data_IF_974404319233
#
_entry.id   IF_974404319233
#
_cell.length_a   1.000
_cell.length_b   1.000
_cell.length_c   1.000
_cell.angle_alpha   90.00
_cell.angle_beta   90.00
_cell.angle_gamma   90.00
#
_symmetry.space_group_name_H-M   'P 1'
#
loop_
_entity.id
_entity.type
_entity.pdbx_description
1 polymer ?
#
# COMPACT_ATOMS: atom_id res chain seq x y z
N UNK A 1 -20.22 -2.60 -6.65
CA UNK A 1 -20.18 -2.06 -5.22
C UNK A 1 -19.63 -1.04 -5.22
N UNK A 2 -18.58 -0.66 -5.69
CA UNK A 2 -17.57 0.49 -5.11
C UNK A 2 -18.55 1.56 -5.87
N UNK A 3 -19.12 2.36 -7.08
CA UNK A 3 -19.66 2.94 -7.34
C UNK A 3 -21.31 3.47 -6.83
N UNK A 4 -21.75 2.16 -5.89
CA UNK A 4 -23.01 2.42 -5.19
C UNK A 4 -22.60 3.41 -3.86
N UNK A 5 -21.19 2.75 -3.64
CA UNK A 5 -20.77 3.10 -2.47
C UNK A 5 -20.14 4.60 -2.03
N UNK A 6 -19.75 5.20 -3.64
CA UNK A 6 -19.38 6.52 -4.02
C UNK A 6 -20.84 7.51 -3.76
N UNK A 7 -21.69 6.80 -4.59
CA UNK A 7 -23.25 7.63 -4.47
C UNK A 7 -23.88 7.89 -3.54
N UNK A 8 -23.35 6.53 -2.66
CA UNK A 8 -23.65 7.04 -1.10
C UNK A 8 -23.29 7.77 -0.13
N UNK A 9 -22.08 8.20 -0.55
CA UNK A 9 -21.42 9.23 -0.04
C UNK A 9 -21.38 10.40 -0.66
N UNK A 10 -22.04 10.50 -1.56
CA UNK A 10 -22.25 11.66 -2.73
C UNK A 10 -23.95 12.29 -1.89
N UNK A 11 -24.62 11.46 -1.53
CA UNK A 11 -26.17 11.24 -0.63
C UNK A 11 -25.72 11.43 0.77
N UNK A 12 -24.98 11.04 1.37
CA UNK A 12 -25.00 11.10 2.96
C UNK A 12 -23.89 12.47 3.43
N UNK A 13 -22.35 12.94 2.55
CA UNK A 13 -22.25 14.03 2.62
C UNK A 13 -20.98 13.77 3.54
N UNK A 14 -20.05 12.53 4.06
CA UNK A 14 -19.14 12.58 4.47
C UNK A 14 -18.18 13.37 4.61
N UNK A 15 -17.85 13.73 3.24
CA UNK A 15 -16.82 14.46 2.96
C UNK A 15 -17.04 16.43 3.77
N UNK A 16 -18.20 16.18 4.77
CA UNK A 16 -18.73 17.44 5.06
C UNK A 16 -18.46 17.91 6.58
N UNK A 17 -17.92 16.16 6.95
CA UNK A 17 -17.82 16.23 8.34
C UNK A 17 -16.81 16.96 8.94
N UNK A 18 -15.54 17.28 8.11
CA UNK A 18 -14.85 18.43 8.58
C UNK A 18 -14.96 20.13 8.33
N UNK A 19 -16.27 20.16 7.46
CA UNK A 19 -16.23 21.20 7.42
C UNK A 19 -17.57 22.46 8.46
N UNK A 20 -18.03 21.54 9.05
CA UNK A 20 -18.96 21.67 9.79
C UNK A 20 -17.93 22.40 11.30
N UNK A 21 -17.40 23.47 12.03
CA UNK A 21 -16.87 23.41 13.11
C UNK A 21 -18.12 24.70 13.88
N UNK A 22 -19.32 24.10 14.09
CA UNK A 22 -19.94 24.92 15.00
C UNK A 22 -19.79 24.05 16.36
N UNK A 23 -19.42 25.08 17.00
CA UNK A 23 -18.84 24.86 18.43
C UNK A 23 -19.41 23.65 19.55
N UNK A 24 -18.83 22.71 19.57
CA UNK A 24 -19.34 21.60 20.62
C UNK A 24 -20.69 21.30 20.42
N UNK A 25 -20.21 19.95 19.53
CA UNK A 25 -21.75 19.20 19.62
C UNK A 25 -21.48 17.94 20.25
N UNK A 26 -22.47 17.29 20.90
CA UNK A 26 -22.84 16.82 22.31
C UNK A 26 -21.89 15.73 21.83
N UNK A 27 -21.59 14.78 22.87
CA UNK A 27 -20.39 13.87 22.75
C UNK A 27 -20.92 12.28 22.60
N UNK A 28 -22.34 12.65 21.89
CA UNK A 28 -22.86 10.96 21.30
C UNK A 28 -22.58 11.47 19.89
N UNK A 29 -22.65 13.40 19.64
CA UNK A 29 -22.45 12.83 17.97
C UNK A 29 -20.62 12.78 17.33
N UNK A 30 -19.98 12.90 18.61
CA UNK A 30 -18.52 12.44 18.43
C UNK A 30 -17.84 11.68 17.86
N UNK A 31 -18.75 10.31 17.94
CA UNK A 31 -18.55 8.69 17.49
C UNK A 31 -19.22 8.56 16.07
N UNK A 32 -20.38 9.68 16.00
CA UNK A 32 -20.27 9.64 14.43
C UNK A 32 -19.98 10.26 13.73
N UNK A 33 -19.17 11.68 13.71
CA UNK A 33 -18.14 12.33 12.84
C UNK A 33 -17.20 11.49 12.72
N UNK A 34 -16.47 11.01 13.77
CA UNK A 34 -15.44 9.99 13.63
C UNK A 34 -15.66 9.35 12.54
N UNK A 35 -16.74 7.93 12.87
CA UNK A 35 -17.06 7.39 11.99
C UNK A 35 -17.65 7.99 10.62
N UNK A 36 -17.58 8.88 10.16
CA UNK A 36 -18.05 9.66 9.22
C UNK A 36 -17.14 9.78 8.46
N UNK A 37 -15.72 10.52 8.97
CA UNK A 37 -14.44 10.94 8.43
C UNK A 37 -13.80 9.65 8.25
N UNK A 38 -13.69 8.68 9.15
CA UNK A 38 -13.10 7.84 8.83
C UNK A 38 -13.71 6.77 7.39
N UNK A 39 -14.82 6.22 7.11
CA UNK A 39 -15.57 6.10 6.07
C UNK A 39 -15.18 6.81 4.84
N UNK A 40 -15.06 8.46 5.23
CA UNK A 40 -14.92 9.12 3.71
C UNK A 40 -13.06 8.90 3.42
N UNK A 41 -12.32 8.88 4.42
CA UNK A 41 -10.78 8.86 3.78
C UNK A 41 -10.72 6.95 4.01
N UNK A 42 -11.53 6.12 3.85
CA UNK A 42 -11.36 4.65 3.90
C UNK A 42 -12.07 4.54 1.85
N UNK A 43 -12.72 5.64 1.79
CA UNK A 43 -13.33 5.72 0.38
C UNK A 43 -12.68 6.27 -0.74
N UNK A 44 -11.90 7.22 -0.20
CA UNK A 44 -10.75 7.93 -1.14
C UNK A 44 -9.39 6.43 -1.12
N UNK A 45 -9.09 6.00 -0.24
CA UNK A 45 -7.88 5.76 -0.35
C UNK A 45 -8.65 4.08 -1.36
N UNK A 46 -9.56 3.66 -0.99
CA UNK A 46 -10.12 2.43 -1.98
C UNK A 46 -10.56 3.23 -3.55
N UNK A 47 -11.12 4.26 -3.69
CA UNK A 47 -10.62 4.84 -5.04
C UNK A 47 -9.61 4.98 -5.59
N UNK A 48 -8.10 5.40 -4.78
CA UNK A 48 -7.00 5.87 -5.12
C UNK A 48 -6.57 4.12 -5.46
N UNK A 49 -7.12 3.55 -4.99
CA UNK A 49 -6.70 1.64 -4.99
C UNK A 49 -7.33 1.33 -6.46
N UNK A 50 -8.14 1.25 -6.45
CA UNK A 50 -9.24 0.90 -7.96
C UNK A 50 -8.63 1.63 -9.32
N UNK A 51 -8.10 2.81 -9.07
CA UNK A 51 -7.22 3.63 -10.17
C UNK A 51 -6.30 3.32 -9.89
N UNK A 52 -5.28 2.88 -9.36
CA UNK A 52 -3.73 2.54 -9.27
C UNK A 52 -3.27 1.28 -9.76
N UNK A 53 -4.06 0.34 -9.09
CA UNK A 53 -3.87 -0.71 -9.13
C UNK A 53 -4.38 -1.62 -10.22
N UNK A 54 -5.94 -0.90 -10.70
CA UNK A 54 -7.10 -1.90 -11.89
C UNK A 54 -7.13 -0.50 -12.90
N UNK A 55 -6.77 0.50 -13.02
CA UNK A 55 -7.10 1.22 -13.99
C UNK A 55 -8.44 2.09 -14.26
N UNK A 56 -9.49 1.81 -13.13
CA UNK A 56 -10.52 2.56 -12.88
C UNK A 56 -10.54 3.83 -12.57
N UNK A 57 -11.66 4.27 -13.58
CA UNK A 57 -11.62 5.77 -13.08
C UNK A 57 -12.05 6.45 -12.17
N UNK A 58 -10.98 7.33 -11.57
CA UNK A 58 -11.13 8.13 -10.18
C UNK A 58 -12.44 9.11 -10.00
N UNK A 59 -13.76 8.37 -8.64
CA UNK A 59 -15.01 9.09 -8.69
C UNK A 59 -15.19 9.80 -8.14
N UNK A 60 -14.22 10.00 -6.63
CA UNK A 60 -13.70 10.92 -5.54
C UNK A 60 -12.85 11.77 -5.87
N UNK A 61 -12.35 12.24 -7.09
CA UNK A 61 -11.85 13.30 -7.69
C UNK A 61 -11.97 14.51 -7.33
N UNK A 62 -13.25 14.70 -7.90
CA UNK A 62 -14.38 16.11 -7.59
C UNK A 62 -14.24 16.65 -6.00
N UNK A 63 -14.14 15.69 -4.66
CA UNK A 63 -14.13 16.45 -3.78
C UNK A 63 -13.01 16.41 -3.31
N UNK A 64 -11.61 15.85 -3.72
CA UNK A 64 -10.36 16.24 -3.11
C UNK A 64 -10.11 17.33 -2.58
N UNK A 65 -10.12 18.97 -3.57
CA UNK A 65 -9.98 20.25 -2.56
C UNK A 65 -10.84 20.28 -1.55
N UNK A 66 -11.96 19.58 -1.18
CA UNK A 66 -12.79 19.72 -0.17
C UNK A 66 -11.88 18.74 1.32
N UNK A 67 -11.40 17.99 1.08
CA UNK A 67 -10.73 16.86 2.04
C UNK A 67 -9.86 17.95 2.72
N UNK A 68 -10.29 17.55 4.25
CA UNK A 68 -9.55 18.27 5.39
C UNK A 68 -9.26 17.11 6.11
N UNK A 69 -8.49 16.48 6.62
CA UNK A 69 -8.69 15.71 7.94
C UNK A 69 -8.28 16.40 9.20
N UNK A 70 -9.75 16.74 9.89
CA UNK A 70 -9.40 17.17 11.72
C UNK A 70 -8.94 15.77 12.32
N UNK A 71 -8.12 15.72 13.27
CA UNK A 71 -7.99 14.72 14.06
C UNK A 71 -9.17 13.86 14.96
N UNK A 72 -9.34 12.98 14.87
CA UNK A 72 -9.70 12.09 15.34
C UNK A 72 -10.00 12.57 16.90
N UNK A 73 -11.49 12.49 17.79
CA UNK A 73 -11.21 12.92 19.01
C UNK A 73 -10.45 12.63 20.35
N UNK A 74 -9.39 12.52 20.74
CA UNK A 74 -8.75 11.85 21.91
C UNK A 74 -9.60 11.81 22.78
N UNK A 75 -10.21 10.87 23.16
CA UNK A 75 -10.95 10.47 24.90
C UNK A 75 -9.99 10.60 25.70
N UNK A 76 -10.37 10.60 27.08
CA UNK A 76 -9.51 10.70 28.27
C UNK A 76 -8.60 9.08 28.51
N UNK A 77 -7.51 9.09 28.49
CA UNK A 77 -6.37 7.94 29.14
C UNK A 77 -7.22 6.63 29.82
N UNK A 78 -7.99 7.10 30.12
CA UNK A 78 -8.65 5.98 31.48
C UNK A 78 -9.73 5.57 30.79
N UNK A 79 -10.48 6.01 29.61
CA UNK A 79 -11.92 5.48 28.74
C UNK A 79 -11.47 4.67 27.68
N UNK A 80 -10.54 4.45 26.98
CA UNK A 80 -10.03 3.97 25.64
C UNK A 80 -9.41 3.20 25.84
N UNK A 81 -10.30 1.70 25.41
CA UNK A 81 -9.32 0.33 24.80
C UNK A 81 -8.17 0.55 24.22
N UNK A 82 -7.57 -0.23 24.31
CA UNK A 82 -6.03 -0.17 23.21
C UNK A 82 -6.83 -0.76 21.74
N UNK A 83 -7.39 -1.27 21.71
CA UNK A 83 -8.29 -1.81 20.53
C UNK A 83 -8.50 -0.13 19.59
N UNK A 84 -9.47 0.97 20.38
CA UNK A 84 -9.73 1.95 19.86
C UNK A 84 -8.46 3.02 19.49
N UNK A 85 -7.01 2.82 20.09
CA UNK A 85 -5.91 3.41 19.92
C UNK A 85 -5.18 2.69 18.28
N UNK A 86 -5.59 1.60 18.43
CA UNK A 86 -4.93 1.11 17.32
C UNK A 86 -5.76 1.32 15.90
N UNK A 87 -6.26 1.69 15.96
CA UNK A 87 -7.89 1.64 14.98
C UNK A 87 -7.24 3.93 14.61
N UNK A 88 -7.52 3.93 15.78
CA UNK A 88 -7.25 5.68 15.52
C UNK A 88 -5.64 5.79 14.93
N UNK A 89 -4.72 5.09 15.39
CA UNK A 89 -3.19 5.10 14.55
C UNK A 89 -3.45 4.69 13.50
N UNK A 90 -4.26 4.12 12.96
CA UNK A 90 -4.16 3.42 11.22
C UNK A 90 -5.07 4.71 10.41
N UNK A 91 -5.93 4.93 11.22
CA UNK A 91 -6.63 6.01 10.43
C UNK A 91 -5.82 7.18 9.62
N UNK A 92 -5.15 7.54 11.25
CA UNK A 92 -3.76 8.80 10.98
C UNK A 92 -2.94 8.72 10.15
N UNK A 93 -2.28 7.11 9.69
CA UNK A 93 -1.29 6.93 8.35
C UNK A 93 -2.29 6.59 7.27
N UNK A 94 -3.14 5.95 7.60
CA UNK A 94 -4.39 5.89 6.32
C UNK A 94 -4.37 7.42 5.56
N UNK A 95 -4.76 8.31 6.23
CA UNK A 95 -5.33 9.82 5.84
C UNK A 95 -3.96 10.16 5.18
N UNK A 96 -2.58 10.54 5.80
CA UNK A 96 -1.85 11.04 5.46
C UNK A 96 -1.26 10.16 4.35
N UNK A 97 -1.18 8.93 4.21
CA UNK A 97 -0.77 8.03 3.10
C UNK A 97 -2.08 8.11 2.17
N UNK A 98 -2.45 8.74 2.00
CA UNK A 98 -3.27 9.10 1.10
C UNK A 98 -3.91 10.36 0.15
N UNK A 99 -3.09 11.37 1.32
CA UNK A 99 -2.67 12.52 0.76
C UNK A 99 -1.13 12.42 -0.32
N UNK A 100 -0.35 12.02 0.42
CA UNK A 100 0.98 11.22 -0.69
C UNK A 100 0.48 10.85 -2.13
N UNK A 101 -0.28 9.84 -1.88
CA UNK A 101 -1.04 9.21 -3.30
C UNK A 101 -1.71 10.49 -4.26
N UNK A 102 -2.51 11.12 -3.35
CA UNK A 102 -3.07 12.05 -4.05
C UNK A 102 -2.11 13.21 -4.85
N UNK A 103 -1.08 13.79 -3.98
CA UNK A 103 0.11 14.05 -4.49
C UNK A 103 0.31 13.44 -5.84
N UNK A 104 1.00 12.42 -5.24
CA UNK A 104 1.78 12.01 -6.84
C UNK A 104 1.02 11.95 -8.58
N UNK A 105 -0.98 11.53 -7.94
CA UNK A 105 -1.56 11.04 -8.83
C UNK A 105 -1.66 12.66 -9.86
N UNK A 106 -1.99 13.82 -9.08
CA UNK A 106 -1.76 15.20 -10.10
C UNK A 106 -0.44 15.24 -10.47
N UNK A 107 0.91 14.71 -9.63
CA UNK A 107 2.01 14.59 -10.47
C UNK A 107 2.57 13.91 -12.32
N UNK A 108 1.36 12.62 -11.92
CA UNK A 108 0.96 12.19 -12.77
C UNK A 108 0.71 12.45 -14.25
N UNK A 109 -0.52 12.88 -13.84
CA UNK A 109 -1.56 13.26 -14.65
C UNK A 109 -1.01 14.91 -15.16
N UNK A 110 -0.23 15.60 -14.69
CA UNK A 110 0.62 16.83 -15.23
C UNK A 110 1.54 16.26 -15.92
N UNK A 111 2.46 15.16 -16.00
CA UNK A 111 3.73 14.51 -16.87
C UNK A 111 3.02 13.42 -17.87
N UNK A 112 1.69 12.90 -17.99
CA UNK A 112 0.99 12.73 -19.25
C UNK A 112 0.39 13.74 -20.20
N UNK A 113 0.90 15.14 -19.46
CA UNK A 113 0.70 16.27 -20.77
C UNK A 113 1.65 16.80 -20.78
N UNK A 114 2.65 16.67 -20.04
CA UNK A 114 3.72 17.60 -20.58
C UNK A 114 5.17 16.98 -19.82
N UNK A 115 6.07 16.27 -20.69
CA UNK A 115 7.11 16.19 -19.85
C UNK A 115 7.80 16.61 -18.79
N UNK A 116 7.86 15.66 -17.43
CA UNK A 116 8.94 16.15 -16.74
C UNK A 116 9.74 15.70 -16.05
N UNK A 117 11.11 16.10 -16.63
CA UNK A 117 12.33 15.42 -16.02
C UNK A 117 12.28 15.12 -14.46
N UNK A 118 11.64 16.21 -13.55
CA UNK A 118 11.63 15.23 -12.03
C UNK A 118 10.73 14.64 -11.86
N UNK A 119 9.90 14.24 -12.52
CA UNK A 119 9.01 13.10 -12.30
C UNK A 119 9.30 12.13 -11.33
N UNK A 120 10.56 11.87 -11.78
CA UNK A 120 11.13 10.46 -11.20
C UNK A 120 11.57 11.43 -9.31
N UNK A 121 12.88 12.11 -9.50
CA UNK A 121 12.84 12.19 -8.20
C UNK A 121 12.01 13.09 -6.99
N UNK A 122 10.70 13.03 -7.63
CA UNK A 122 9.74 14.08 -7.02
C UNK A 122 8.75 12.51 -6.68
N UNK A 123 8.60 11.34 -7.49
CA UNK A 123 8.39 10.24 -6.73
C UNK A 123 8.89 9.68 -6.15
N UNK A 124 10.38 9.76 -6.19
CA UNK A 124 10.93 9.04 -4.97
C UNK A 124 11.04 9.99 -3.55
N UNK A 125 10.63 11.35 -3.42
CA UNK A 125 10.43 11.87 -2.49
C UNK A 125 9.03 11.66 -1.86
N UNK A 126 8.04 11.57 -2.67
CA UNK A 126 6.65 11.20 -2.13
C UNK A 126 7.04 9.38 -1.26
N UNK A 127 7.46 8.57 -1.64
CA UNK A 127 8.18 7.02 -1.90
C UNK A 127 8.83 7.06 -0.34
N UNK A 128 9.73 8.65 -0.25
CA UNK A 128 10.48 8.88 1.37
C UNK A 128 9.45 9.00 2.34
N UNK A 129 8.86 9.47 1.52
CA UNK A 129 7.48 10.35 3.10
C UNK A 129 6.66 8.96 3.22
N UNK A 130 6.33 8.06 2.69
CA UNK A 130 5.54 7.43 2.80
C UNK A 130 6.29 6.37 3.86
N UNK A 131 8.19 5.81 3.67
CA UNK A 131 8.70 5.29 4.51
C UNK A 131 9.11 6.19 6.14
N UNK A 132 9.45 7.25 6.08
CA UNK A 132 9.36 8.50 7.16
C UNK A 132 7.78 8.22 7.89
N UNK A 133 6.51 8.27 7.94
CA UNK A 133 5.75 8.20 7.99
C UNK A 133 5.37 6.62 8.70
N UNK A 134 5.89 5.62 7.73
CA UNK A 134 6.33 4.37 8.78
C UNK A 134 6.80 4.20 10.22
N UNK A 135 8.42 4.64 9.79
CA UNK A 135 9.48 5.13 10.75
C UNK A 135 8.99 6.11 12.19
N UNK A 136 8.54 6.64 11.78
CA UNK A 136 7.86 8.07 13.02
C UNK A 136 6.90 6.96 13.99
N UNK A 137 6.41 5.76 13.20
CA UNK A 137 5.20 5.09 14.46
C UNK A 137 5.94 4.16 14.63
N UNK A 138 7.01 3.60 14.39
CA UNK A 138 7.86 2.57 14.61
C UNK A 138 7.15 1.17 13.88
N UNK A 139 6.64 1.54 13.10
CA UNK A 139 6.25 -0.06 12.11
C UNK A 139 7.56 -0.48 11.57
N UNK A 140 8.18 -0.22 11.10
CA UNK A 140 9.37 -1.03 10.58
C UNK A 140 10.26 -1.17 11.44
N UNK A 141 10.45 -1.44 12.52
CA UNK A 141 10.77 -2.25 13.68
C UNK A 141 10.58 -3.32 13.91
N UNK A 142 11.14 -4.55 13.71
CA UNK A 142 10.59 -5.52 14.11
C UNK A 142 10.24 -6.26 15.49
N UNK A 143 10.52 -5.24 16.54
CA UNK A 143 10.06 -5.35 17.33
C UNK A 143 8.91 -5.22 18.02
N UNK A 144 8.36 -4.22 16.97
CA UNK A 144 6.92 -3.61 17.63
C UNK A 144 5.76 -4.90 16.47
N UNK A 145 6.28 -5.37 15.04
CA UNK A 145 5.42 -6.34 14.43
C UNK A 145 5.49 -7.39 15.65
N UNK A 146 6.22 -8.15 16.15
CA UNK A 146 6.66 -9.14 16.97
C UNK A 146 5.84 -9.18 18.17
N UNK A 147 6.29 -7.87 19.04
CA UNK A 147 5.23 -7.50 19.86
C UNK A 147 3.77 -7.85 19.57
N UNK A 148 3.23 -6.96 18.51
CA UNK A 148 1.84 -7.47 18.28
C UNK A 148 1.24 -8.29 17.16
N UNK A 149 2.09 -9.28 17.35
CA UNK A 149 1.88 -10.56 16.34
C UNK A 149 1.63 -11.26 18.05
N UNK A 150 2.20 -10.97 18.45
CA UNK A 150 1.95 -11.79 20.01
C UNK A 150 0.87 -11.31 21.03
N UNK A 151 0.16 -9.61 20.62
CA UNK A 151 -0.30 -9.83 21.59
C UNK A 151 -2.40 -9.93 20.81
N UNK A 152 -2.12 -11.23 20.69
CA UNK A 152 -4.10 -11.35 20.42
C UNK A 152 -4.55 -10.57 19.36
N UNK A 153 -4.25 -10.31 18.30
CA UNK A 153 -5.13 -9.94 17.07
C UNK A 153 -5.40 -8.41 16.22
N UNK A 154 -4.03 -7.71 16.68
CA UNK A 154 -3.89 -6.58 15.94
C UNK A 154 -2.91 -6.86 14.90
N UNK A 155 -2.35 -7.94 14.84
CA UNK A 155 -1.35 -8.22 13.56
C UNK A 155 -1.58 -7.72 12.36
N UNK A 156 -2.55 -8.10 12.13
CA UNK A 156 -3.32 -7.65 10.32
C UNK A 156 -3.42 -6.09 10.42
N UNK A 157 -3.62 -5.37 11.62
CA UNK A 157 -3.99 -3.89 11.08
C UNK A 157 -2.84 -3.41 10.83
N UNK A 158 -1.27 -3.77 11.71
CA UNK A 158 -0.20 -3.02 11.28
C UNK A 158 0.58 -4.14 10.20
N UNK A 159 0.46 -5.04 10.11
CA UNK A 159 0.59 -5.35 8.96
C UNK A 159 0.16 -4.86 7.61
N UNK A 160 -0.84 -5.15 7.54
CA UNK A 160 -2.09 -4.14 6.47
C UNK A 160 -1.28 -2.82 6.24
N UNK A 161 -1.05 -2.03 7.06
CA UNK A 161 -0.05 -0.88 7.06
C UNK A 161 1.07 -1.28 6.12
N UNK A 162 1.62 -1.74 7.00
CA UNK A 162 2.87 -2.10 6.20
C UNK A 162 2.98 -2.47 4.86
N UNK A 163 2.21 -3.77 4.54
CA UNK A 163 2.08 -4.07 3.39
C UNK A 163 1.54 -3.19 2.10
N UNK A 164 0.67 -2.31 2.54
CA UNK A 164 0.45 -1.04 2.03
C UNK A 164 0.92 -0.47 1.44
N UNK A 165 1.46 0.23 2.16
CA UNK A 165 2.66 1.29 2.04
C UNK A 165 3.88 0.57 0.74
N UNK A 166 4.23 -0.42 0.82
CA UNK A 166 5.00 -1.07 0.18
C UNK A 166 4.05 -1.28 -0.85
N UNK A 167 3.12 -1.88 -1.35
CA UNK A 167 2.38 -1.70 -2.70
C UNK A 167 2.35 -0.68 -3.62
N UNK A 168 1.98 0.63 -2.76
CA UNK A 168 2.14 1.83 -2.73
C UNK A 168 2.92 2.19 -3.80
N UNK A 169 4.42 2.32 -3.25
CA UNK A 169 5.82 2.45 -3.43
C UNK A 169 6.23 1.81 -4.74
N UNK A 170 6.17 0.45 -4.87
CA UNK A 170 6.55 -0.02 -5.67
C UNK A 170 5.09 -0.08 -7.02
N UNK A 171 3.48 0.27 -6.93
CA UNK A 171 2.93 0.86 -7.74
C UNK A 171 3.17 2.46 -8.49
N UNK A 172 3.62 2.95 -7.49
CA UNK A 172 3.89 4.29 -8.24
C UNK A 172 4.94 4.58 -8.90
N UNK A 173 6.46 3.48 -8.75
CA UNK A 173 7.68 3.14 -9.18
C UNK A 173 7.29 2.79 -10.58
N UNK A 174 6.20 1.65 -10.99
CA UNK A 174 5.56 0.74 -11.62
C UNK A 174 4.86 2.17 -13.06
N UNK A 175 3.79 3.01 -12.47
CA UNK A 175 3.49 3.96 -13.36
C UNK A 175 4.82 5.17 -13.99
N UNK A 176 5.71 4.89 -12.57
CA UNK A 176 6.53 6.04 -13.74
C UNK A 176 7.53 5.29 -14.75
N UNK A 177 8.02 3.91 -14.76
CA UNK A 177 8.24 3.13 -15.94
C UNK A 177 7.49 3.18 -16.83
N UNK A 178 5.93 3.12 -16.66
CA UNK A 178 5.24 2.32 -17.67
C UNK A 178 4.90 3.78 -18.49
N UNK A 179 4.96 5.17 -17.70
CA UNK A 179 4.83 6.29 -18.67
C UNK A 179 6.20 6.82 -19.46
N UNK A 180 7.28 6.52 -18.95
CA UNK A 180 8.79 6.63 -19.65
C UNK A 180 8.63 5.87 -20.37
N UNK A 181 8.41 4.52 -20.70
CA UNK A 181 8.95 3.66 -21.48
C UNK A 181 7.63 3.67 -22.64
N UNK A 182 6.47 3.75 -22.34
CA UNK A 182 5.80 4.03 -23.56
C UNK A 182 5.97 5.66 -24.48
N UNK A 183 6.89 6.13 -23.13
CA UNK A 183 7.63 7.68 -24.68
C UNK A 183 8.45 7.15 -25.50
N UNK A 184 9.65 6.11 -25.07
CA UNK A 184 10.69 5.59 -25.31
C UNK A 184 10.27 5.07 -26.86
N UNK A 185 9.47 4.07 -26.46
CA UNK A 185 8.53 3.16 -27.51
C UNK A 185 8.32 4.08 -29.00
N UNK A 186 7.68 5.20 -28.81
CA UNK A 186 7.45 6.43 -29.69
C UNK A 186 8.75 6.58 -30.43
N UNK A 187 9.48 6.65 -29.33
CA UNK A 187 10.99 7.28 -30.55
C UNK A 187 11.65 6.04 -30.87
N UNK A 188 11.42 4.92 -31.22
CA UNK A 188 12.61 3.55 -31.16
C UNK A 188 11.17 2.90 -32.25
N UNK A 189 12.09 2.83 -33.23
CA UNK A 189 11.32 2.16 -34.21
C UNK A 189 11.59 0.52 -34.23
N UNK A 190 12.98 0.02 -33.92
CA UNK A 190 12.85 -1.02 -33.61
C UNK A 190 12.82 -1.99 -32.44
N UNK A 191 11.83 -2.74 -32.21
CA UNK A 191 10.85 -3.21 -31.37
C UNK A 191 11.60 -4.39 -30.89
N UNK A 192 12.46 -4.20 -30.12
CA UNK A 192 13.28 -5.40 -29.60
C UNK A 192 13.98 -4.92 -28.18
N UNK A 193 13.73 -3.86 -27.27
CA UNK A 193 13.95 -4.03 -25.99
C UNK A 193 13.41 -4.87 -25.20
N UNK A 194 13.89 -5.47 -24.28
CA UNK A 194 13.12 -6.04 -23.39
C UNK A 194 12.65 -5.29 -22.38
N UNK A 195 11.18 -5.66 -21.98
CA UNK A 195 10.06 -5.02 -21.06
C UNK A 195 10.63 -4.25 -20.03
N UNK A 196 11.13 -3.19 -19.99
CA UNK A 196 11.22 -2.31 -18.88
C UNK A 196 10.79 -3.42 -17.43
N UNK A 197 11.26 -3.20 -16.28
CA UNK A 197 11.16 -3.82 -15.11
C UNK A 197 11.45 -2.34 -13.85
N UNK A 198 10.50 -3.04 -13.16
CA UNK A 198 10.75 -1.87 -11.74
C UNK A 198 12.13 -2.17 -11.05
N UNK A 199 12.33 -3.35 -11.33
CA UNK A 199 14.05 -3.55 -10.93
C UNK A 199 15.12 -2.73 -11.02
N UNK A 200 15.12 -2.10 -12.21
CA UNK A 200 15.92 -1.12 -12.29
C UNK A 200 15.61 -0.02 -11.39
N UNK A 201 15.16 0.51 -10.36
CA UNK A 201 14.76 1.28 -9.00
C UNK A 201 15.87 0.92 -8.06
N UNK A 202 17.07 1.29 -7.51
CA UNK A 202 17.05 0.57 -6.31
C UNK A 202 16.14 0.86 -4.99
N UNK A 203 15.52 1.52 -5.07
CA UNK A 203 14.28 1.42 -4.30
C UNK A 203 13.05 0.51 -4.42
N UNK A 204 12.41 0.46 -5.72
CA UNK A 204 11.79 -0.51 -5.84
C UNK A 204 12.38 -2.33 -5.52
N UNK A 205 13.94 -2.75 -5.68
CA UNK A 205 14.34 -3.83 -4.96
C UNK A 205 14.31 -3.56 -3.66
N UNK A 206 14.73 -2.57 -3.18
CA UNK A 206 14.80 -2.37 -1.23
C UNK A 206 13.24 -2.38 -0.79
N UNK A 207 12.02 -1.69 -1.49
CA UNK A 207 11.34 -1.86 -0.79
C UNK A 207 10.11 -3.75 -1.45
N UNK A 208 10.85 -4.20 -2.14
CA UNK A 208 10.99 -5.12 -2.44
C UNK A 208 10.95 -6.61 -1.59
N UNK A 209 12.22 -6.31 -0.96
CA UNK A 209 12.70 -6.94 0.10
C UNK A 209 12.05 -6.90 1.52
N UNK A 210 11.69 -5.75 1.93
CA UNK A 210 10.44 -5.10 3.00
C UNK A 210 9.31 -6.35 2.98
N UNK A 211 8.99 -6.15 1.69
CA UNK A 211 7.77 -7.45 1.58
C UNK A 211 7.35 -8.08 1.64
N UNK A 212 8.82 -9.11 0.97
CA UNK A 212 8.68 -10.42 1.08
C UNK A 212 8.99 -10.75 2.34
N UNK A 213 9.81 -10.17 3.41
CA UNK A 213 10.23 -10.23 3.85
C UNK A 213 8.97 -10.23 5.70
N UNK A 214 8.14 -9.38 4.96
CA UNK A 214 6.88 -9.64 6.01
C UNK A 214 5.76 -10.19 5.63
N UNK A 215 5.70 -10.53 4.44
CA UNK A 215 4.82 -11.88 3.86
C UNK A 215 5.23 -12.71 4.71
N UNK A 216 6.44 -13.58 4.28
CA UNK A 216 6.98 -14.23 4.83
C UNK A 216 7.12 -14.70 6.74
N UNK A 217 7.13 -13.82 7.30
CA UNK A 217 6.99 -13.45 8.42
C UNK A 217 5.24 -13.45 8.92
N UNK A 218 4.37 -13.37 8.17
CA UNK A 218 3.07 -13.06 8.35
C UNK A 218 2.58 -14.88 8.07
N UNK A 219 3.38 -15.37 6.75
CA UNK A 219 2.99 -16.73 6.19
C UNK A 219 2.60 -17.54 7.27
N UNK A 220 4.63 -17.34 7.94
CA UNK A 220 4.98 -18.08 8.98
C UNK A 220 3.68 -18.53 10.23
N UNK A 221 3.55 -17.08 10.85
CA UNK A 221 2.73 -17.21 11.76
C UNK A 221 1.01 -17.34 11.63
N UNK A 222 0.63 -17.50 10.15
CA UNK A 222 -0.72 -17.75 9.70
C UNK A 222 -1.08 -18.31 8.54
N UNK A 223 -0.48 -19.58 8.52
CA UNK A 223 -0.37 -20.14 7.25
C UNK A 223 -1.87 -20.56 6.80
N UNK A 224 -2.24 -19.77 6.22
CA UNK A 224 -3.67 -19.97 5.54
C UNK A 224 -3.85 -19.57 4.26
N UNK A 225 -4.81 -20.31 3.61
CA UNK A 225 -5.19 -19.92 1.92
C UNK A 225 -5.84 -18.49 1.97
N UNK A 226 -6.45 -17.95 3.16
CA UNK A 226 -7.03 -16.37 3.09
C UNK A 226 -5.46 -15.50 3.57
N UNK A 227 -4.80 -16.02 3.99
CA UNK A 227 -3.26 -15.10 4.30
C UNK A 227 -2.98 -15.30 3.01
N UNK A 228 -2.62 -16.10 2.32
CA UNK A 228 -2.00 -16.18 1.21
C UNK A 228 -2.69 -15.02 -0.45
N UNK A 229 -4.30 -15.53 -0.03
CA UNK A 229 -4.86 -14.79 -0.90
C UNK A 229 -5.36 -12.64 -0.56
N UNK A 230 -5.05 -12.67 0.69
CA UNK A 230 -5.16 -11.41 1.23
C UNK A 230 -3.50 -10.55 0.64
N UNK A 231 -2.19 -11.53 0.81
CA UNK A 231 -1.09 -11.10 0.99
C UNK A 231 -0.31 -10.39 -0.90
N UNK A 232 -0.77 -12.30 -1.65
CA UNK A 232 -0.71 -11.69 -3.35
C UNK A 232 -1.54 -10.96 -3.71
N UNK A 233 -3.32 -10.87 -3.39
CA UNK A 233 -3.98 -9.98 -4.47
C UNK A 233 -4.28 -9.20 -3.99
N UNK A 234 -4.62 -8.91 -2.72
CA UNK A 234 -4.38 -7.34 -2.48
C UNK A 234 -3.15 -6.35 -1.93
N UNK A 235 -2.51 -7.01 -1.54
CA UNK A 235 -1.09 -6.07 -1.25
C UNK A 235 -0.02 -6.54 -2.30
N UNK A 236 -0.51 -7.38 -3.03
CA UNK A 236 -0.03 -7.75 -4.45
C UNK A 236 1.87 -7.91 -3.94
N UNK A 237 1.54 -9.04 -3.43
CA UNK A 237 3.26 -9.67 -3.04
C UNK A 237 4.12 -10.05 -4.14
N UNK A 238 3.28 -10.75 -5.45
CA UNK A 238 3.95 -11.14 -6.15
C UNK A 238 4.85 -10.71 -7.56
N UNK A 239 4.28 -8.90 -7.17
CA UNK A 239 4.95 -8.22 -7.81
C UNK A 239 6.37 -7.51 -7.09
N UNK A 240 6.59 -7.78 -5.85
CA UNK A 240 8.01 -7.62 -4.99
C UNK A 240 8.58 -9.14 -5.38
N UNK A 241 8.27 -10.06 -5.61
CA UNK A 241 8.72 -11.16 -5.42
C UNK A 241 9.17 -11.24 -7.13
N UNK A 242 8.68 -10.82 -8.40
CA UNK A 242 9.10 -10.51 -9.43
C UNK A 242 9.79 -9.84 -9.54
N UNK A 243 10.18 -8.42 -8.58
CA UNK A 243 11.04 -7.56 -8.62
C UNK A 243 12.57 -8.36 -8.44
N UNK A 244 12.16 -8.84 -7.10
CA UNK A 244 13.62 -9.55 -6.26
C UNK A 244 13.98 -10.53 -7.20
N UNK A 245 13.26 -11.44 -8.21
CA UNK A 245 13.58 -12.41 -9.18
C UNK A 245 14.43 -11.59 -10.72
N UNK A 246 14.03 -10.83 -10.96
CA UNK A 246 14.50 -9.97 -12.29
C UNK A 246 15.85 -9.34 -11.60
N UNK A 247 15.77 -8.96 -10.34
CA UNK A 247 17.13 -8.19 -9.93
C UNK A 247 18.19 -8.95 -9.84
N UNK A 248 18.04 -10.31 -8.92
CA UNK A 248 18.71 -11.43 -9.24
C UNK A 248 19.52 -11.54 -10.76
N UNK A 249 18.59 -12.15 -11.45
CA UNK A 249 18.84 -11.99 -13.29
C UNK A 249 20.15 -10.97 -13.73
N UNK A 250 20.01 -10.16 -13.29
CA UNK A 250 20.59 -8.65 -14.03
C UNK A 250 21.68 -8.32 -12.76
N UNK A 251 22.40 -9.27 -11.84
CA UNK A 251 23.06 -8.61 -10.93
C UNK A 251 23.97 -10.36 -10.48
N UNK A 252 25.50 -9.97 -10.17
CA UNK A 252 26.36 -11.02 -9.44
C UNK A 252 26.70 -10.55 -8.61
N UNK A 253 25.87 -10.65 -7.15
CA UNK A 253 26.38 -9.94 -5.78
C UNK A 253 25.88 -10.62 -4.88
N UNK A 254 26.46 -10.32 -3.93
CA UNK A 254 26.36 -11.25 -2.85
C UNK A 254 24.72 -11.21 -1.77
N UNK A 255 24.12 -9.92 -2.36
CA UNK A 255 22.95 -10.00 -2.19
C UNK A 255 21.72 -10.67 -2.72
N UNK A 256 22.16 -11.14 -3.82
CA UNK A 256 21.48 -12.52 -4.51
C UNK A 256 21.60 -14.17 -3.53
N UNK A 257 22.73 -14.15 -2.64
CA UNK A 257 21.93 -15.25 -1.70
C UNK A 257 21.17 -14.32 -0.60
N UNK A 258 20.65 -13.40 -0.36
CA UNK A 258 19.57 -13.07 0.60
C UNK A 258 18.49 -12.97 0.06
N UNK A 259 18.46 -12.44 -1.20
CA UNK A 259 17.13 -12.63 -2.01
C UNK A 259 16.48 -13.84 -2.48
N UNK A 260 17.56 -15.05 -2.70
CA UNK A 260 16.57 -16.17 -2.81
C UNK A 260 16.66 -16.75 -1.68
N UNK A 261 17.36 -16.39 -0.26
CA UNK A 261 16.49 -16.97 1.16
C UNK A 261 15.25 -16.75 1.53
N UNK A 262 15.10 -14.85 1.04
CA UNK A 262 13.94 -14.84 1.18
C UNK A 262 12.68 -14.81 0.56
N UNK A 263 12.74 -15.03 -1.17
CA UNK A 263 12.13 -16.26 -1.70
C UNK A 263 11.84 -17.49 -1.62
N UNK A 264 12.92 -18.45 -1.31
CA UNK A 264 12.40 -19.77 -0.83
C UNK A 264 11.86 -20.02 0.65
N UNK A 265 12.34 -18.77 1.34
CA UNK A 265 11.22 -18.53 2.43
C UNK A 265 10.10 -18.19 2.54
N UNK A 266 9.54 -17.76 1.53
CA UNK A 266 7.92 -17.20 1.60
C UNK A 266 7.51 -18.73 0.41
N UNK A 267 8.28 -19.45 -0.62
CA UNK A 267 7.92 -20.48 -0.95
C UNK A 267 7.84 -21.96 -0.44
N UNK A 268 8.89 -22.09 0.53
CA UNK A 268 8.75 -22.90 1.99
C UNK A 268 7.14 -22.84 2.43
N UNK A 269 6.71 -21.54 3.05
CA UNK A 269 5.02 -21.05 3.48
C UNK A 269 4.20 -21.60 2.54
N UNK A 270 3.98 -21.44 1.03
CA UNK A 270 3.45 -21.69 0.43
C UNK A 270 2.96 -22.91 0.41
N UNK A 271 4.46 -23.90 -0.07
CA UNK A 271 4.26 -24.92 -0.39
C UNK A 271 3.26 -26.10 0.94
N UNK A 272 3.57 -25.53 1.99
CA UNK A 272 3.11 -25.52 3.68
C UNK A 272 1.24 -25.70 2.95
N UNK A 273 1.02 -24.32 2.33
CA UNK A 273 -0.43 -24.52 2.48
C UNK A 273 -1.38 -25.07 1.36
N UNK A 274 -0.58 -25.15 0.29
CA UNK A 274 -0.47 -25.58 -0.90
C UNK A 274 -1.04 -26.97 -1.18
N UNK A 275 -0.75 -28.03 0.23
CA UNK A 275 -1.60 -29.36 0.42
C UNK A 275 -2.48 -29.12 0.47
N UNK A 276 -3.02 -28.22 0.65
CA UNK A 276 -4.81 -27.97 0.85
C UNK A 276 -5.64 -27.42 -0.24
N UNK A 277 -4.56 -26.22 -1.38
CA UNK A 277 -5.39 -25.59 -2.09
C UNK A 277 -4.24 -26.15 -3.07
N UNK A 278 -4.64 -26.55 -4.35
CA UNK A 278 -3.75 -26.70 -5.47
C UNK A 278 -3.23 -25.56 -6.29
N UNK A 279 -4.19 -24.82 -6.27
CA UNK A 279 -4.25 -23.57 -6.72
C UNK A 279 -3.04 -22.61 -6.55
N UNK A 280 -3.01 -22.74 -5.66
CA UNK A 280 -1.27 -22.11 -4.89
C UNK A 280 -0.13 -23.06 -5.39
N UNK A 281 -0.11 -24.12 -5.51
CA UNK A 281 1.07 -25.07 -5.83
C UNK A 281 1.96 -24.18 -7.16
N UNK A 282 1.38 -23.79 -8.17
CA UNK A 282 2.10 -22.78 -9.10
C UNK A 282 2.89 -21.83 -8.43
N UNK A 283 2.24 -20.94 -7.49
CA UNK A 283 3.01 -19.65 -7.15
C UNK A 283 4.46 -20.17 -5.93
N UNK A 284 3.94 -21.40 -5.26
CA UNK A 284 5.20 -22.20 -4.89
C UNK A 284 6.08 -22.24 -5.85
N UNK A 285 5.82 -22.90 -6.72
CA UNK A 285 7.29 -23.76 -7.53
C UNK A 285 7.78 -22.32 -8.14
N UNK A 286 6.95 -21.48 -8.59
CA UNK A 286 7.63 -20.23 -9.18
C UNK A 286 8.57 -19.49 -7.88
N UNK A 287 8.44 -19.35 -6.79
CA UNK A 287 9.71 -19.02 -6.34
C UNK A 287 10.61 -20.04 -5.15
N UNK A 288 10.36 -20.99 -5.75
CA UNK A 288 11.58 -22.14 -5.48
C UNK A 288 13.25 -21.72 -6.54
N UNK A 289 13.74 -21.58 -5.96
CA UNK A 289 14.99 -20.53 -6.15
C UNK A 289 16.21 -21.78 -6.38
#
# INVERSE_FOLDING_TARGET
MFQLASRCAEKTGPYRADQNTSLNPPESNYSILDASRKCFWELVGMDLYFHMFHNKPLLMQKHWNCAKVNLPWLAEAESQEKADSVTTIRFLLDSRRTFILMKFWTLLQDAKSRPDPELLPKTEALCAEIESLYEQWSIQKDALVKDLINSGGQLWTIAGLALEGHAWILSMLQHILKLTSARKDWDRMDGRAPEPDIAIFPRAVSTSRRMVEAVGSILSTIPSSGTVAVTFTVFRAHVACACLTVNRERRVTDEHDNDAALLERVARHLGLTAGEHEEIMPLSALLKV
#
